data_IF_156181865537
#
_entry.id   IF_156181865537
#
_cell.length_a   1.000
_cell.length_b   1.000
_cell.length_c   1.000
_cell.angle_alpha   90.00
_cell.angle_beta   90.00
_cell.angle_gamma   90.00
#
_symmetry.space_group_name_H-M   'P 1'
#
loop_
_entity.id
_entity.type
_entity.pdbx_description
1 polymer ?
#
# COMPACT_ATOMS: atom_id res chain seq x y z
N UNK A 1 -8.27 13.35 -1.93
CA UNK A 1 -7.31 14.37 -2.66
C UNK A 1 -6.89 13.39 -3.87
N UNK A 2 -7.44 14.06 -5.19
CA UNK A 2 -7.57 13.47 -6.47
C UNK A 2 -5.75 13.89 -6.69
N UNK A 3 -5.34 12.47 -6.67
CA UNK A 3 -3.72 12.46 -7.46
C UNK A 3 -4.24 12.90 -8.93
N UNK A 4 -3.66 13.95 -9.30
CA UNK A 4 -3.88 14.59 -10.80
C UNK A 4 -2.83 13.29 -11.84
N UNK A 5 -3.04 12.99 -12.27
CA UNK A 5 -2.42 11.78 -13.16
C UNK A 5 -1.59 12.39 -14.17
N UNK A 6 -0.25 12.16 -14.12
CA UNK A 6 0.89 12.85 -14.63
C UNK A 6 0.45 12.91 -16.66
N UNK A 7 1.09 14.25 -17.43
CA UNK A 7 1.00 14.28 -18.59
C UNK A 7 1.05 12.55 -19.43
N UNK A 8 0.32 12.54 -20.20
CA UNK A 8 0.02 11.06 -21.42
C UNK A 8 1.16 10.59 -21.87
N UNK A 9 1.07 12.02 -22.98
CA UNK A 9 2.31 12.04 -23.90
C UNK A 9 3.62 12.22 -23.94
N UNK A 10 4.61 11.90 -22.96
CA UNK A 10 5.72 12.28 -22.34
C UNK A 10 6.84 10.87 -23.16
N UNK A 11 6.38 10.15 -23.68
CA UNK A 11 7.35 9.39 -24.58
C UNK A 11 7.57 10.01 -25.79
N UNK A 12 6.52 10.71 -26.44
CA UNK A 12 6.75 11.38 -27.99
C UNK A 12 7.84 12.55 -27.54
N UNK A 13 7.24 12.95 -26.56
CA UNK A 13 8.37 14.41 -26.01
C UNK A 13 9.72 14.16 -26.26
N UNK A 14 10.11 12.71 -25.18
CA UNK A 14 11.72 12.41 -24.94
C UNK A 14 12.39 12.21 -26.60
N UNK A 15 11.53 11.08 -27.19
CA UNK A 15 12.17 11.33 -28.72
C UNK A 15 11.66 12.22 -29.84
N UNK A 16 11.44 13.09 -29.53
CA UNK A 16 11.19 14.75 -30.07
C UNK A 16 12.45 15.74 -29.52
N UNK A 17 13.06 15.60 -28.31
CA UNK A 17 13.95 16.01 -28.21
C UNK A 17 15.08 16.42 -27.55
N UNK A 18 16.39 15.66 -29.05
CA UNK A 18 17.68 15.56 -29.06
C UNK A 18 18.35 16.61 -27.95
N UNK A 19 18.10 17.78 -27.10
CA UNK A 19 18.45 18.51 -26.33
C UNK A 19 18.42 17.92 -24.69
N UNK A 20 17.33 17.51 -24.45
CA UNK A 20 16.61 16.55 -23.28
C UNK A 20 17.80 15.37 -23.28
N UNK A 21 18.27 14.49 -24.27
CA UNK A 21 18.39 13.23 -24.12
C UNK A 21 19.96 13.59 -24.33
N UNK A 22 20.70 14.46 -24.65
CA UNK A 22 21.97 15.29 -24.79
C UNK A 22 22.11 15.31 -23.53
N UNK A 23 21.38 15.96 -22.75
CA UNK A 23 21.27 16.64 -21.79
C UNK A 23 21.80 15.94 -20.11
N UNK A 24 20.82 14.61 -20.22
CA UNK A 24 20.92 13.38 -19.54
C UNK A 24 21.87 12.64 -19.58
N UNK A 25 22.50 12.60 -21.00
CA UNK A 25 23.81 11.72 -21.18
C UNK A 25 25.34 12.52 -20.93
N UNK A 26 24.78 13.29 -20.94
CA UNK A 26 25.92 14.69 -19.89
C UNK A 26 26.13 14.29 -18.78
N UNK A 27 24.76 13.84 -17.96
CA UNK A 27 24.91 13.75 -16.40
C UNK A 27 24.61 15.30 -16.56
N UNK A 28 24.39 16.29 -16.50
CA UNK A 28 23.96 17.83 -16.61
C UNK A 28 23.08 17.57 -14.91
N UNK A 29 22.00 17.18 -14.96
CA UNK A 29 21.04 17.23 -13.96
C UNK A 29 21.08 15.96 -13.51
N UNK A 30 22.11 15.43 -12.78
CA UNK A 30 22.50 13.96 -12.11
C UNK A 30 21.75 14.56 -10.65
N UNK A 31 22.58 15.94 -9.97
CA UNK A 31 21.78 15.82 -8.66
C UNK A 31 20.53 16.17 -8.58
N UNK A 32 19.47 16.70 -9.22
CA UNK A 32 18.07 16.80 -9.49
C UNK A 32 17.92 15.38 -9.24
N UNK A 33 18.23 14.66 -10.44
CA UNK A 33 17.13 13.53 -10.56
C UNK A 33 17.54 12.23 -9.12
N UNK A 34 18.26 12.77 -8.72
CA UNK A 34 19.10 11.94 -7.54
C UNK A 34 18.14 12.57 -6.06
N UNK A 35 17.53 13.47 -6.12
CA UNK A 35 16.78 14.16 -5.22
C UNK A 35 15.37 13.65 -5.58
N UNK A 36 15.02 13.91 -6.27
CA UNK A 36 13.70 13.60 -7.20
C UNK A 36 13.21 11.86 -6.55
N UNK A 37 14.41 11.18 -7.25
CA UNK A 37 14.62 9.44 -6.75
C UNK A 37 14.57 8.81 -5.19
N UNK A 38 15.30 9.99 -4.64
CA UNK A 38 15.46 9.86 -3.11
C UNK A 38 13.84 9.65 -2.53
N UNK A 39 12.95 10.90 -2.89
CA UNK A 39 11.91 10.65 -2.26
C UNK A 39 10.86 9.60 -3.06
N UNK A 40 11.12 9.14 -4.04
CA UNK A 40 10.13 9.12 -5.05
C UNK A 40 8.78 9.92 -5.37
N UNK A 41 9.26 11.18 -5.98
CA UNK A 41 8.39 12.38 -6.36
C UNK A 41 7.60 11.77 -7.31
N UNK A 42 6.35 12.14 -7.19
CA UNK A 42 4.80 12.24 -8.28
C UNK A 42 4.95 13.72 -8.60
N UNK A 43 3.73 13.24 -10.27
CA UNK A 43 3.15 14.67 -10.46
C UNK A 43 2.90 15.34 -9.50
N UNK A 44 2.39 15.34 -8.96
CA UNK A 44 1.48 16.60 -8.07
C UNK A 44 2.69 16.94 -7.38
N UNK A 45 3.60 16.51 -7.11
CA UNK A 45 4.69 17.27 -6.23
C UNK A 45 5.42 18.37 -7.36
N UNK A 46 6.22 17.43 -8.47
CA UNK A 46 6.85 17.98 -9.80
C UNK A 46 6.09 19.02 -10.37
N UNK A 47 4.93 19.41 -10.17
CA UNK A 47 3.70 19.96 -11.33
C UNK A 47 3.92 21.72 -10.71
N UNK A 48 4.56 21.78 -9.31
CA UNK A 48 4.27 23.11 -8.46
C UNK A 48 5.92 23.09 -8.36
N UNK A 49 6.73 22.33 -8.51
CA UNK A 49 8.00 22.92 -8.46
C UNK A 49 8.97 24.23 -8.55
N UNK A 50 9.40 24.93 -7.84
CA UNK A 50 10.13 26.03 -8.98
C UNK A 50 11.67 25.74 -9.08
N UNK A 51 12.18 24.63 -8.62
CA UNK A 51 13.50 24.12 -8.74
C UNK A 51 13.69 23.17 -9.59
N UNK A 52 12.92 23.36 -10.93
CA UNK A 52 12.89 22.59 -12.02
C UNK A 52 13.95 23.15 -13.46
N UNK A 53 14.65 21.99 -13.66
CA UNK A 53 15.56 22.00 -15.01
C UNK A 53 14.92 22.72 -15.90
N UNK A 54 13.96 22.48 -16.36
CA UNK A 54 12.79 22.84 -17.30
C UNK A 54 11.54 23.12 -16.54
N UNK A 55 10.76 23.46 -17.65
CA UNK A 55 9.06 23.31 -17.62
C UNK A 55 8.45 22.32 -16.63
N UNK A 56 7.37 21.77 -15.94
CA UNK A 56 7.37 21.12 -15.55
C UNK A 56 7.05 19.48 -15.96
N UNK A 57 6.05 19.59 -17.58
CA UNK A 57 6.39 18.21 -18.19
C UNK A 57 7.27 18.22 -18.81
N UNK A 58 8.48 18.66 -19.46
CA UNK A 58 9.69 18.73 -19.79
C UNK A 58 10.57 18.15 -18.61
N UNK A 59 10.57 18.49 -17.50
CA UNK A 59 11.00 17.79 -16.02
C UNK A 59 10.32 16.43 -16.43
N UNK A 60 9.56 16.24 -15.87
CA UNK A 60 8.69 14.98 -15.92
C UNK A 60 9.28 13.80 -16.91
N UNK A 61 9.22 14.32 -17.71
CA UNK A 61 9.65 13.27 -19.19
C UNK A 61 11.21 12.76 -18.76
N UNK A 62 12.16 13.90 -18.45
CA UNK A 62 13.41 13.65 -18.03
C UNK A 62 13.58 12.59 -16.69
N UNK A 63 12.26 12.76 -15.71
CA UNK A 63 12.56 12.02 -15.06
C UNK A 63 12.02 10.59 -15.28
N UNK A 64 11.15 10.61 -16.27
CA UNK A 64 10.51 9.03 -16.62
C UNK A 64 11.53 8.54 -17.42
N UNK A 65 12.16 9.27 -18.37
CA UNK A 65 13.24 8.78 -19.20
C UNK A 65 14.59 8.08 -18.23
N UNK A 66 14.93 8.88 -17.28
CA UNK A 66 16.15 8.58 -16.24
C UNK A 66 15.86 6.99 -15.75
N UNK A 67 14.53 6.84 -14.96
CA UNK A 67 13.36 5.30 -14.35
C UNK A 67 13.52 4.16 -15.25
N UNK A 68 13.31 4.63 -16.72
CA UNK A 68 12.98 3.56 -17.74
C UNK A 68 14.51 2.73 -18.09
N UNK A 69 15.73 3.38 -17.74
CA UNK A 69 16.49 2.28 -17.64
C UNK A 69 16.67 1.54 -16.89
N UNK A 70 15.83 1.62 -15.47
CA UNK A 70 15.66 0.90 -14.35
C UNK A 70 14.48 0.04 -13.45
N UNK A 71 13.93 0.45 -15.02
CA UNK A 71 12.71 -0.44 -14.56
C UNK A 71 12.42 -2.21 -14.58
N UNK A 72 12.20 -2.40 -13.42
CA UNK A 72 12.07 -3.63 -12.88
C UNK A 72 10.29 -3.93 -13.69
N UNK A 73 10.36 -5.15 -14.59
CA UNK A 73 9.19 -5.11 -15.07
C UNK A 73 8.15 -6.06 -14.39
N UNK A 74 7.39 -6.52 -14.05
CA UNK A 74 6.65 -7.78 -13.29
C UNK A 74 4.88 -7.60 -14.17
N UNK A 75 4.81 -8.82 -14.52
CA UNK A 75 3.69 -9.22 -15.53
C UNK A 75 2.66 -10.21 -14.54
N UNK A 76 1.42 -9.91 -14.36
CA UNK A 76 0.39 -10.87 -13.19
C UNK A 76 -0.73 -10.93 -14.76
N UNK A 77 -0.80 -12.17 -14.49
CA UNK A 77 -1.73 -12.48 -16.03
C UNK A 77 -2.30 -11.72 -17.24
N UNK A 78 -2.95 -10.74 -17.13
CA UNK A 78 -2.97 -10.23 -18.38
C UNK A 78 -2.26 -8.83 -18.74
N UNK A 79 -1.78 -8.49 -17.24
CA UNK A 79 -0.99 -7.10 -16.73
C UNK A 79 0.40 -7.27 -16.60
N UNK A 80 0.96 -5.68 -17.25
CA UNK A 80 2.15 -5.75 -17.23
C UNK A 80 2.01 -4.77 -16.38
N UNK A 81 3.20 -4.77 -15.40
CA UNK A 81 4.00 -3.72 -14.25
C UNK A 81 5.16 -3.56 -14.50
N UNK A 82 5.28 -1.92 -13.92
CA UNK A 82 6.80 -1.47 -13.75
C UNK A 82 7.35 -0.52 -12.60
N UNK A 83 8.04 -1.46 -12.09
CA UNK A 83 8.29 0.04 -10.78
C UNK A 83 9.96 0.14 -11.09
N UNK A 84 10.76 1.00 -10.23
CA UNK A 84 12.28 1.02 -10.12
C UNK A 84 12.36 0.99 -8.51
N UNK A 85 13.65 0.18 -8.81
CA UNK A 85 14.53 0.13 -6.69
C UNK A 85 14.87 1.09 -6.86
N UNK A 86 14.80 2.22 -6.75
CA UNK A 86 15.79 3.62 -6.19
C UNK A 86 17.00 3.09 -5.38
N UNK A 87 18.09 3.80 -5.00
CA UNK A 87 18.68 3.65 -3.98
C UNK A 87 18.76 3.80 -2.90
N UNK A 88 17.43 4.80 -2.83
CA UNK A 88 16.49 4.97 -1.32
C UNK A 88 15.72 4.11 -0.77
N UNK A 89 15.55 3.32 -1.50
CA UNK A 89 14.33 2.22 -1.59
C UNK A 89 14.87 1.01 -1.26
N UNK A 90 16.40 1.03 -1.96
CA UNK A 90 17.19 -0.47 -1.53
C UNK A 90 17.55 -0.53 -0.05
N UNK A 91 18.31 1.44 0.07
CA UNK A 91 18.17 1.36 1.83
C UNK A 91 17.69 1.31 2.75
N UNK A 92 16.37 1.72 2.59
CA UNK A 92 15.48 1.81 3.40
C UNK A 92 14.55 0.11 3.52
N UNK A 93 14.97 -0.35 2.15
CA UNK A 93 14.98 -2.27 2.73
C UNK A 93 15.96 -2.40 2.88
N UNK A 94 16.97 -2.94 3.17
CA UNK A 94 17.88 -3.03 3.85
C UNK A 94 18.70 -2.86 5.49
N UNK A 95 18.00 -1.69 5.80
CA UNK A 95 18.01 -0.91 6.99
C UNK A 95 16.67 -1.43 7.51
N UNK A 96 15.73 -1.82 7.35
CA UNK A 96 14.46 -2.24 7.30
C UNK A 96 14.74 -4.00 7.83
N UNK A 97 15.61 -4.66 7.11
CA UNK A 97 16.01 -6.56 7.91
C UNK A 97 16.67 -6.50 8.22
N UNK A 98 17.95 -5.21 8.43
CA UNK A 98 18.69 -5.04 9.85
C UNK A 98 17.83 -5.30 11.57
N UNK A 99 16.52 -4.56 11.08
CA UNK A 99 15.71 -4.21 12.36
C UNK A 99 15.29 -5.89 12.72
N UNK A 100 14.75 -5.93 11.58
CA UNK A 100 13.47 -7.18 11.55
C UNK A 100 14.95 -8.43 12.02
N UNK A 101 16.13 -8.55 11.34
CA UNK A 101 16.41 -9.98 11.89
C UNK A 101 18.14 -9.61 13.12
N UNK A 102 18.14 -8.27 13.35
CA UNK A 102 18.62 -8.16 14.45
C UNK A 102 17.92 -7.37 15.66
N UNK A 103 16.87 -6.99 15.79
CA UNK A 103 15.71 -6.65 16.72
C UNK A 103 15.36 -7.67 17.36
N UNK A 104 14.61 -8.40 16.60
CA UNK A 104 13.99 -9.77 17.46
C UNK A 104 15.21 -10.82 18.22
N UNK A 105 16.16 -10.95 17.12
CA UNK A 105 16.72 -11.90 17.94
C UNK A 105 17.62 -11.41 19.52
N UNK A 106 18.14 -9.66 19.99
CA UNK A 106 18.98 -9.33 20.59
C UNK A 106 18.63 -9.01 21.77
N UNK A 107 16.83 -8.86 21.57
CA UNK A 107 16.02 -8.22 22.66
C UNK A 107 16.41 -9.54 24.40
N UNK A 108 16.78 -8.87 25.03
CA UNK A 108 16.72 -9.68 26.66
C UNK A 108 15.90 -10.28 27.20
N UNK A 109 14.60 -10.59 26.59
CA UNK A 109 12.93 -10.55 26.58
C UNK A 109 12.79 -12.16 27.16
N UNK A 110 12.31 -12.65 28.25
CA UNK A 110 12.10 -13.78 28.31
C UNK A 110 10.79 -14.59 27.47
N UNK A 111 11.16 -15.73 27.08
CA UNK A 111 10.09 -16.16 26.49
C UNK A 111 8.67 -15.96 26.77
N UNK A 112 8.18 -15.85 27.86
CA UNK A 112 7.16 -15.53 28.42
C UNK A 112 6.72 -13.86 27.88
N UNK A 113 7.56 -13.02 28.18
CA UNK A 113 7.42 -11.85 28.26
C UNK A 113 7.25 -11.37 26.59
N UNK A 114 7.81 -12.17 25.60
CA UNK A 114 7.85 -12.38 24.38
C UNK A 114 6.19 -12.90 24.15
N UNK A 115 5.79 -13.62 24.44
CA UNK A 115 4.27 -14.53 24.31
C UNK A 115 3.30 -13.63 24.42
N UNK A 116 3.39 -12.78 25.60
CA UNK A 116 2.71 -11.73 25.97
C UNK A 116 2.60 -10.73 25.24
N UNK A 117 3.78 -10.06 24.84
CA UNK A 117 4.05 -8.90 23.99
C UNK A 117 3.66 -9.18 22.46
N UNK A 118 3.50 -10.68 22.06
CA UNK A 118 3.00 -10.74 20.61
C UNK A 118 1.34 -11.14 20.35
N UNK A 119 0.54 -11.25 21.51
CA UNK A 119 -0.68 -11.72 21.94
C UNK A 119 -1.26 -10.08 22.10
N UNK A 120 -0.07 -9.21 23.04
CA UNK A 120 -0.98 -7.86 22.40
C UNK A 120 -0.91 -6.76 21.81
N UNK A 121 0.29 -7.22 20.97
CA UNK A 121 0.48 -6.08 19.62
C UNK A 121 -0.70 -7.08 18.73
N UNK A 122 -0.72 -8.15 18.11
CA UNK A 122 -2.45 -8.94 17.41
C UNK A 122 -3.46 -8.00 17.77
N UNK A 123 -3.68 -7.96 19.34
CA UNK A 123 -4.98 -7.40 19.64
C UNK A 123 -5.22 -5.79 19.15
N UNK A 124 -3.63 -4.83 19.36
CA UNK A 124 -3.48 -3.59 18.98
C UNK A 124 -3.63 -3.73 17.92
N UNK A 125 -3.27 -4.75 16.87
CA UNK A 125 -3.12 -4.52 14.85
C UNK A 125 -4.72 -4.82 14.89
N UNK A 126 -5.39 -5.75 14.92
CA UNK A 126 -6.91 -5.95 14.96
C UNK A 126 -7.61 -4.38 15.05
N UNK A 127 -7.35 -3.96 16.20
CA UNK A 127 -8.07 -2.66 16.35
C UNK A 127 -7.79 -1.70 15.45
N UNK A 128 -6.27 -1.17 15.31
CA UNK A 128 -5.76 -0.39 14.48
C UNK A 128 -6.10 -0.33 13.06
N UNK A 129 -6.08 -1.54 12.96
CA UNK A 129 -6.64 -1.66 10.89
C UNK A 129 -8.04 -1.51 11.11
N UNK A 130 -8.75 -2.09 11.68
CA UNK A 130 -10.22 -1.97 11.75
C UNK A 130 -10.69 -0.73 12.22
N UNK A 131 -9.97 0.28 13.01
CA UNK A 131 -9.78 1.80 13.00
C UNK A 131 -10.28 2.44 11.49
N UNK A 132 -8.96 2.44 11.37
CA UNK A 132 -8.58 2.64 9.29
C UNK A 132 -9.49 2.59 8.49
N UNK A 133 -9.90 1.43 8.34
CA UNK A 133 -11.17 0.69 7.55
C UNK A 133 -12.73 1.99 8.52
N UNK A 134 -12.60 2.37 9.37
CA UNK A 134 -13.43 3.29 9.56
C UNK A 134 -14.49 2.54 10.93
N UNK A 135 -14.10 1.55 11.75
CA UNK A 135 -14.48 1.03 13.06
C UNK A 135 -14.44 2.52 13.92
N UNK A 136 -15.99 2.62 14.14
CA UNK A 136 -16.16 4.00 15.73
C UNK A 136 -16.02 3.62 16.56
N UNK A 137 -14.81 3.23 17.01
CA UNK A 137 -15.11 2.64 18.76
C UNK A 137 -13.52 3.18 19.12
N UNK A 138 -13.78 3.68 20.42
CA UNK A 138 -12.56 3.76 21.05
C UNK A 138 -11.23 2.90 21.38
N UNK A 139 -9.94 2.53 21.05
CA UNK A 139 -8.82 2.01 21.67
C UNK A 139 -9.62 1.02 23.20
N UNK A 140 -9.77 1.82 23.93
CA UNK A 140 -10.03 1.29 25.40
C UNK A 140 -11.46 0.35 24.94
N UNK A 141 -12.44 0.94 24.86
CA UNK A 141 -13.46 -0.23 24.82
C UNK A 141 -13.82 -1.35 23.98
N UNK A 142 -12.33 -1.42 22.50
CA UNK A 142 -12.36 -2.40 22.02
C UNK A 142 -11.43 -3.41 22.46
N UNK A 143 -10.33 -2.64 23.50
CA UNK A 143 -9.23 -3.50 24.57
C UNK A 143 -10.11 -4.28 25.46
N UNK A 144 -11.13 -3.63 26.03
CA UNK A 144 -12.03 -4.40 27.05
C UNK A 144 -12.73 -5.49 26.56
N UNK A 145 -13.31 -5.20 24.93
CA UNK A 145 -13.93 -6.29 24.48
C UNK A 145 -13.13 -7.50 24.41
N UNK A 146 -12.05 -7.45 23.65
CA UNK A 146 -11.17 -8.48 23.01
C UNK A 146 -10.51 -9.20 24.44
N UNK A 147 -9.93 -8.35 25.31
CA UNK A 147 -9.84 -8.95 26.64
C UNK A 147 -10.89 -9.57 27.39
N UNK A 148 -11.18 -9.41 27.73
CA UNK A 148 -12.27 -10.05 28.14
C UNK A 148 -13.66 -11.23 27.78
N UNK A 149 -13.28 -11.26 26.24
CA UNK A 149 -13.75 -12.14 25.16
C UNK A 149 -15.46 -12.01 25.18
N UNK A 150 -16.10 -11.09 25.73
CA UNK A 150 -17.37 -10.30 25.74
C UNK A 150 -17.79 -10.29 23.99
N UNK A 151 -19.03 -10.62 23.23
CA UNK A 151 -19.60 -10.15 22.09
C UNK A 151 -19.70 -8.76 21.90
N UNK A 152 -19.05 -8.84 20.46
CA UNK A 152 -19.31 -7.21 20.06
C UNK A 152 -20.87 -7.31 20.32
N UNK A 153 -21.22 -5.37 20.24
CA UNK A 153 -22.43 -4.80 21.03
C UNK A 153 -22.98 -3.91 19.07
N UNK A 154 -21.70 -3.99 18.54
CA UNK A 154 -22.39 -2.93 17.31
C UNK A 154 -21.68 -3.29 16.15
N UNK A 155 -21.62 -3.11 14.87
CA UNK A 155 -20.62 -3.26 13.71
C UNK A 155 -19.09 -2.83 14.17
N UNK A 156 -18.89 -1.76 14.44
CA UNK A 156 -17.59 -1.59 14.53
C UNK A 156 -16.15 -2.56 15.98
N UNK A 157 -17.33 -2.72 16.48
CA UNK A 157 -17.08 -3.65 17.46
C UNK A 157 -16.95 -4.90 16.88
N UNK A 158 -18.23 -5.47 15.91
CA UNK A 158 -18.05 -6.37 15.05
C UNK A 158 -16.35 -6.86 13.98
N UNK A 159 -16.60 -5.44 13.31
CA UNK A 159 -15.68 -5.14 12.58
C UNK A 159 -13.99 -5.71 13.27
N UNK A 160 -13.39 -5.32 14.50
CA UNK A 160 -12.53 -5.59 15.11
C UNK A 160 -12.61 -6.63 15.79
N UNK A 161 -13.47 -7.20 16.05
CA UNK A 161 -13.64 -9.10 16.48
C UNK A 161 -13.16 -9.66 15.55
N UNK A 162 -13.91 -9.31 13.77
CA UNK A 162 -13.45 -10.55 13.04
C UNK A 162 -12.36 -10.06 12.42
N UNK A 163 -11.45 -8.88 12.50
CA UNK A 163 -9.75 -8.68 12.14
C UNK A 163 -9.05 -9.41 13.30
N UNK A 164 -9.30 -9.82 14.54
CA UNK A 164 -8.60 -10.87 14.85
C UNK A 164 -9.01 -12.40 15.23
N UNK A 165 -10.08 -12.48 14.35
CA UNK A 165 -10.05 -14.13 13.82
C UNK A 165 -10.06 -14.38 12.37
N UNK A 166 -9.42 -12.97 11.58
CA UNK A 166 -8.94 -12.84 10.03
C UNK A 166 -7.27 -13.41 10.82
N UNK A 167 -6.91 -12.28 11.43
CA UNK A 167 -5.31 -12.85 11.73
C UNK A 167 -5.04 -13.95 12.07
N UNK A 168 -5.99 -14.85 13.33
CA UNK A 168 -5.92 -15.80 13.95
C UNK A 168 -6.10 -17.04 13.22
N UNK A 169 -7.24 -16.89 11.85
CA UNK A 169 -6.78 -18.00 10.57
C UNK A 169 -5.97 -17.62 9.84
N UNK A 170 -5.45 -16.77 9.57
CA UNK A 170 -3.78 -16.57 8.71
C UNK A 170 -2.95 -17.01 9.24
N UNK A 171 -2.69 -17.44 10.97
CA UNK A 171 -1.40 -17.81 11.82
C UNK A 171 -1.71 -19.29 11.78
N UNK A 172 -3.14 -19.86 11.71
CA UNK A 172 -3.59 -20.91 11.39
C UNK A 172 -2.89 -21.78 9.67
N UNK A 173 -2.84 -20.93 9.01
CA UNK A 173 -2.96 -21.81 7.59
C UNK A 173 -1.51 -20.76 7.17
N UNK A 174 -0.47 -20.67 7.74
CA UNK A 174 1.14 -20.20 7.33
C UNK A 174 1.50 -20.82 7.06
N UNK A 175 1.37 -22.43 6.88
CA UNK A 175 2.10 -23.28 6.37
C UNK A 175 1.68 -23.88 4.93
N UNK A 176 0.74 -23.21 4.38
CA UNK A 176 -0.15 -23.28 3.47
C UNK A 176 0.35 -22.54 2.09
N UNK A 177 0.36 -23.19 1.02
CA UNK A 177 0.03 -21.46 -0.17
C UNK A 177 -1.00 -21.14 -0.21
N UNK A 178 -0.54 -19.55 -0.08
CA UNK A 178 -1.47 -18.65 -0.48
C UNK A 178 -2.02 -18.81 -2.13
N UNK A 179 -3.41 -19.06 -1.78
CA UNK A 179 -4.16 -19.01 -2.96
C UNK A 179 -5.82 -18.50 -2.94
N UNK A 180 -6.71 -18.46 -3.65
CA UNK A 180 -7.86 -17.74 -3.98
C UNK A 180 -8.38 -17.90 -2.87
N UNK A 181 -8.66 -19.31 -2.81
CA UNK A 181 -9.53 -19.97 -1.27
C UNK A 181 -9.44 -19.46 0.07
N UNK A 182 -8.41 -19.41 -0.01
CA UNK A 182 -7.61 -18.38 1.66
C UNK A 182 -8.23 -17.12 1.31
N UNK A 183 -8.20 -16.43 0.42
CA UNK A 183 -8.14 -15.16 0.17
C UNK A 183 -9.47 -14.67 0.45
N UNK A 184 -10.14 -15.38 -0.33
CA UNK A 184 -12.05 -15.43 0.01
C UNK A 184 -12.27 -16.17 1.15
N UNK A 185 -11.84 -16.93 1.87
CA UNK A 185 -12.39 -17.26 3.13
C UNK A 185 -11.73 -15.95 4.01
N UNK A 186 -10.82 -15.56 4.15
CA UNK A 186 -10.56 -14.34 4.79
C UNK A 186 -10.99 -13.04 4.80
N UNK A 187 -12.16 -13.09 3.29
CA UNK A 187 -12.73 -11.87 2.83
C UNK A 187 -14.01 -12.79 3.89
N UNK A 188 -14.61 -13.97 3.89
CA UNK A 188 -15.63 -13.87 4.76
C UNK A 188 -15.60 -13.81 6.25
N UNK A 189 -14.34 -14.03 6.76
CA UNK A 189 -14.19 -13.93 8.17
C UNK A 189 -14.32 -12.43 8.54
N UNK A 190 -13.59 -11.84 7.91
CA UNK A 190 -13.87 -10.15 7.39
C UNK A 190 -14.97 -9.26 7.63
N UNK A 191 -16.28 -9.62 7.24
CA UNK A 191 -17.32 -9.68 6.74
C UNK A 191 -18.47 -10.42 7.40
N UNK A 192 -18.43 -11.54 8.26
CA UNK A 192 -19.18 -12.15 8.45
C UNK A 192 -19.80 -10.88 9.91
N UNK A 193 -21.18 -11.26 10.03
CA UNK A 193 -22.17 -10.42 11.05
C UNK A 193 -22.10 -8.37 10.51
N UNK A 194 -21.53 -8.12 9.62
CA UNK A 194 -21.49 -6.83 9.22
C UNK A 194 -22.37 -6.43 8.19
N UNK A 195 -22.57 -5.58 7.79
CA UNK A 195 -23.05 -4.72 6.45
C UNK A 195 -22.96 -4.89 5.10
N UNK A 196 -21.90 -5.67 5.47
CA UNK A 196 -20.93 -5.91 4.11
C UNK A 196 -21.20 -7.77 3.82
N UNK A 197 -21.64 -7.97 4.45
CA UNK A 197 -21.64 -9.53 4.69
C UNK A 197 -21.95 -10.76 3.38
N UNK A 198 -23.15 -9.87 2.86
CA UNK A 198 -23.48 -10.02 1.98
C UNK A 198 -22.62 -10.11 0.63
N UNK A 199 -21.58 -9.04 0.55
CA UNK A 199 -20.75 -9.10 -0.31
C UNK A 199 -19.55 -10.41 -0.50
N UNK A 200 -19.58 -11.29 0.87
CA UNK A 200 -18.83 -11.89 1.11
C UNK A 200 -18.41 -13.33 0.34
N UNK A 201 -17.73 -13.60 -0.39
CA UNK A 201 -17.59 -15.16 -0.40
C UNK A 201 -17.20 -15.01 -1.92
N UNK A 202 -17.21 -14.60 -2.75
CA UNK A 202 -16.77 -14.38 -4.03
C UNK A 202 -15.56 -12.71 -4.44
N UNK A 203 -15.31 -12.60 -5.72
CA UNK A 203 -14.87 -11.54 -5.70
C UNK A 203 -16.51 -10.91 -6.55
N UNK A 204 -16.15 -9.01 -6.37
CA UNK A 204 -17.04 -8.45 -6.63
C UNK A 204 -17.80 -8.91 -8.17
N UNK A 205 -19.51 -8.31 -8.48
CA UNK A 205 -19.70 -8.54 -9.93
C UNK A 205 -20.21 -7.51 -10.24
N UNK A 206 -20.09 -6.10 -9.16
CA UNK A 206 -20.11 -4.76 -9.80
C UNK A 206 -18.76 -3.91 -9.86
N UNK A 207 -19.25 -2.93 -10.42
CA UNK A 207 -18.28 -1.78 -9.98
C UNK A 207 -17.90 -1.48 -8.84
N UNK A 208 -16.75 -0.84 -8.79
CA UNK A 208 -16.43 -0.16 -7.37
C UNK A 208 -15.74 0.97 -7.53
N UNK A 209 -15.91 2.19 -6.94
CA UNK A 209 -14.97 3.10 -7.04
C UNK A 209 -14.03 3.56 -5.82
N UNK A 210 -13.38 3.85 -5.74
CA UNK A 210 -12.56 4.71 -5.02
C UNK A 210 -12.98 6.31 -4.71
N UNK A 211 -13.93 6.34 -3.15
CA UNK A 211 -14.31 7.80 -3.41
C UNK A 211 -13.81 8.59 -2.09
N UNK A 212 -13.88 9.93 -2.09
CA UNK A 212 -13.75 10.95 -0.86
C UNK A 212 -15.07 10.86 -0.47
N UNK A 213 -15.63 10.45 0.85
CA UNK A 213 -16.11 10.64 1.74
C UNK A 213 -17.04 11.89 1.97
N UNK A 214 -16.61 12.96 1.78
CA UNK A 214 -16.77 14.28 1.88
C UNK A 214 -17.97 14.77 0.86
N UNK A 215 -17.56 14.76 -0.30
CA UNK A 215 -17.88 15.27 -1.87
C UNK A 215 -18.26 14.43 -2.99
N UNK A 216 -18.19 13.14 -2.05
CA UNK A 216 -18.22 12.06 -3.66
C UNK A 216 -17.57 11.93 -4.93
N UNK A 217 -16.25 12.77 -4.90
CA UNK A 217 -15.39 12.48 -5.84
C UNK A 217 -14.63 11.17 -6.02
N UNK A 218 -14.68 10.95 -7.55
CA UNK A 218 -13.81 9.49 -7.33
C UNK A 218 -12.39 9.90 -7.58
N UNK A 219 -11.77 9.40 -6.90
CA UNK A 219 -10.10 9.14 -6.96
C UNK A 219 -9.37 8.41 -7.66
N UNK A 220 -10.27 7.23 -7.52
CA UNK A 220 -10.04 6.25 -8.61
C UNK A 220 -10.60 4.79 -8.76
N UNK A 221 -10.99 4.54 -10.24
CA UNK A 221 -11.73 3.57 -10.69
C UNK A 221 -10.83 2.62 -11.00
N UNK A 222 -10.85 1.15 -10.33
CA UNK A 222 -10.33 -0.09 -9.84
C UNK A 222 -10.82 -1.27 -11.42
N UNK A 223 -9.61 -1.96 -11.85
CA UNK A 223 -10.63 -3.04 -13.10
C UNK A 223 -11.84 -3.03 -13.33
N UNK A 224 -12.10 -3.40 -14.34
CA UNK A 224 -13.89 -4.19 -14.59
C UNK A 224 -13.58 -5.48 -13.70
N UNK A 225 -14.87 -5.66 -13.05
CA UNK A 225 -15.11 -6.74 -12.66
C UNK A 225 -15.29 -8.19 -13.56
N UNK A 226 -15.14 -7.65 -14.62
CA UNK A 226 -15.39 -8.86 -16.00
C UNK A 226 -13.68 -9.72 -16.24
N UNK A 227 -12.63 -8.86 -15.70
CA UNK A 227 -11.19 -8.91 -15.65
C UNK A 227 -10.71 -9.54 -14.44
N UNK A 228 -11.42 -9.99 -13.20
CA UNK A 228 -11.25 -10.75 -12.26
C UNK A 228 -11.21 -12.38 -12.18
#
# INVERSE_FOLDING_TARGET
MKFESPPSDIESLIFSDDKLVNDYFSKKYEEFLKLIDSRYLYWDEIKHRKDLPFDPIKSWALIKFNRRFNYKKLSFGAHDFSFVLTQAIQKNLHEFDLKLIGGLYKSPITNFDKSEYLKNSLLEEAIASSQIEGAATTTKVAWDMLKSGRKPRNESEQMIFNNLRGITFIDGEINNDLDFRMIIEVHRIMTANTSAEECAGAFRNAPIYVQDHIDGEIAHTPPGHEVL
#
